data_IF_989947141180
#
_entry.id   IF_989947141180
#
_cell.length_a   1.000
_cell.length_b   1.000
_cell.length_c   1.000
_cell.angle_alpha   90.00
_cell.angle_beta   90.00
_cell.angle_gamma   90.00
#
_symmetry.space_group_name_H-M   'P 1'
#
loop_
_entity.id
_entity.type
_entity.pdbx_description
1 polymer ?
#
# COMPACT_ATOMS: atom_id res chain seq x y z
N UNK A 1 54.95 -12.68 -16.06
CA UNK A 1 54.94 -13.95 -17.54
C UNK A 1 55.44 -15.10 -16.96
N UNK A 2 54.20 -15.90 -16.87
CA UNK A 2 52.47 -16.11 -17.17
C UNK A 2 52.45 -17.03 -17.04
N UNK A 3 51.43 -17.89 -15.56
CA UNK A 3 51.73 -19.19 -15.63
C UNK A 3 49.72 -19.23 -15.83
N UNK A 4 49.61 -19.11 -17.02
CA UNK A 4 48.61 -19.74 -17.27
C UNK A 4 48.67 -21.22 -18.07
N UNK A 5 47.56 -21.79 -18.49
CA UNK A 5 47.33 -22.68 -19.57
C UNK A 5 48.44 -23.90 -18.94
N UNK A 6 47.83 -25.41 -18.78
CA UNK A 6 46.75 -26.18 -19.67
C UNK A 6 45.93 -26.80 -18.91
N UNK A 7 44.57 -27.30 -19.19
CA UNK A 7 43.60 -27.83 -18.31
C UNK A 7 43.53 -29.41 -18.71
N UNK A 8 43.20 -30.52 -18.49
CA UNK A 8 42.46 -31.82 -18.36
C UNK A 8 43.43 -32.54 -19.51
N UNK A 9 43.49 -33.80 -18.31
CA UNK A 9 43.41 -35.20 -18.68
C UNK A 9 43.40 -35.67 -17.08
N UNK A 10 43.06 -36.51 -16.85
CA UNK A 10 42.23 -37.78 -17.14
C UNK A 10 41.29 -38.37 -15.82
N UNK A 11 40.31 -38.23 -15.31
CA UNK A 11 39.57 -39.60 -14.79
C UNK A 11 38.32 -40.13 -15.24
N UNK A 12 38.87 -41.43 -15.23
CA UNK A 12 38.21 -43.07 -15.67
C UNK A 12 36.90 -43.13 -15.09
N UNK A 13 35.81 -42.96 -16.02
CA UNK A 13 34.88 -43.62 -16.03
C UNK A 13 34.27 -44.98 -15.19
N UNK A 14 33.32 -45.16 -14.85
CA UNK A 14 32.96 -46.37 -14.21
C UNK A 14 31.50 -46.73 -12.88
N UNK A 15 30.33 -45.76 -13.85
CA UNK A 15 28.95 -46.69 -13.26
C UNK A 15 28.74 -47.61 -12.07
N UNK A 16 27.87 -47.37 -11.04
CA UNK A 16 27.05 -48.27 -10.03
C UNK A 16 26.50 -47.73 -9.09
N UNK A 17 24.92 -47.51 -9.26
CA UNK A 17 23.77 -47.54 -8.33
C UNK A 17 24.15 -48.19 -7.22
N UNK A 18 23.13 -47.70 -6.42
CA UNK A 18 21.98 -48.17 -5.00
C UNK A 18 22.56 -48.17 -3.66
N UNK A 19 22.07 -47.93 -2.54
CA UNK A 19 21.44 -48.24 -1.41
C UNK A 19 22.62 -47.07 0.04
N UNK A 20 22.28 -46.04 0.64
CA UNK A 20 20.71 -45.98 1.73
C UNK A 20 21.54 -46.66 3.12
N UNK A 21 21.85 -45.92 4.04
CA UNK A 21 22.11 -46.04 5.59
C UNK A 21 22.74 -45.47 6.40
N UNK A 22 22.42 -44.21 7.00
CA UNK A 22 22.45 -44.03 8.25
C UNK A 22 23.25 -44.35 9.96
N UNK A 23 23.08 -43.04 10.07
CA UNK A 23 23.94 -43.36 11.99
C UNK A 23 23.93 -41.72 11.87
N UNK A 24 23.03 -41.06 12.49
CA UNK A 24 22.61 -41.32 13.96
C UNK A 24 23.68 -40.28 14.71
N UNK A 25 22.78 -39.02 16.10
CA UNK A 25 21.46 -39.15 16.78
C UNK A 25 22.22 -37.23 17.08
N UNK A 26 21.13 -36.59 16.63
CA UNK A 26 20.26 -35.94 18.08
C UNK A 26 19.49 -35.12 18.48
N UNK A 27 19.17 -35.98 19.60
CA UNK A 27 18.02 -36.01 20.20
C UNK A 27 17.49 -34.81 20.54
N UNK A 28 16.16 -34.69 20.98
CA UNK A 28 14.87 -33.71 21.37
C UNK A 28 14.94 -32.76 20.09
N UNK A 29 13.38 -32.54 20.13
CA UNK A 29 12.09 -32.76 21.06
C UNK A 29 11.08 -33.28 19.87
N UNK A 30 10.08 -34.37 20.31
CA UNK A 30 8.69 -34.56 20.11
C UNK A 30 8.29 -34.01 20.98
N UNK A 31 7.14 -33.17 20.14
CA UNK A 31 6.18 -32.60 21.07
C UNK A 31 5.76 -31.04 21.34
N UNK A 32 5.51 -30.33 20.39
CA UNK A 32 5.26 -29.16 20.41
C UNK A 32 4.75 -27.93 19.69
N UNK A 33 3.81 -28.88 18.33
CA UNK A 33 3.49 -28.13 17.27
C UNK A 33 1.94 -27.58 17.88
N UNK A 34 1.60 -27.43 19.18
CA UNK A 34 0.34 -27.48 19.91
C UNK A 34 0.71 -26.08 21.18
N UNK A 35 1.68 -25.12 20.85
CA UNK A 35 1.63 -24.01 21.60
C UNK A 35 2.31 -22.80 21.13
N UNK A 36 2.02 -22.49 19.62
CA UNK A 36 1.35 -21.42 18.57
C UNK A 36 0.05 -21.38 19.05
N UNK A 37 -0.80 -22.06 19.28
CA UNK A 37 -2.10 -21.96 19.12
C UNK A 37 -3.01 -21.67 20.30
N UNK A 38 -2.90 -21.27 21.53
CA UNK A 38 -3.28 -20.94 23.02
C UNK A 38 -2.77 -19.89 23.23
N UNK A 39 -3.59 -18.45 22.75
CA UNK A 39 -3.69 -17.47 23.74
C UNK A 39 -5.01 -16.67 23.45
N UNK A 40 -6.13 -17.08 22.48
CA UNK A 40 -7.28 -16.41 22.54
C UNK A 40 -8.54 -17.04 22.04
N UNK A 41 -8.94 -18.10 22.65
CA UNK A 41 -10.61 -18.13 22.52
C UNK A 41 -10.93 -17.39 23.22
N UNK A 42 -11.72 -16.31 22.52
CA UNK A 42 -12.67 -16.15 23.42
C UNK A 42 -13.98 -16.70 22.15
N UNK A 43 -14.30 -18.07 23.33
CA UNK A 43 -15.84 -18.50 22.54
C UNK A 43 -17.05 -16.88 22.79
N UNK A 44 -18.12 -16.82 21.57
CA UNK A 44 -18.93 -18.21 21.12
C UNK A 44 -19.76 -17.60 20.17
N UNK A 45 -19.60 -18.33 19.51
CA UNK A 45 -21.65 -18.31 18.71
C UNK A 45 -21.78 -17.30 17.14
N UNK A 46 -21.44 -18.32 16.14
CA UNK A 46 -21.63 -18.65 14.86
C UNK A 46 -23.46 -18.30 15.07
N UNK A 47 -23.70 -17.59 14.44
CA UNK A 47 -24.98 -17.30 13.51
C UNK A 47 -24.82 -16.73 12.45
N UNK A 48 -25.66 -17.53 11.34
CA UNK A 48 -25.83 -17.14 9.80
C UNK A 48 -27.17 -16.34 9.70
N UNK A 49 -27.80 -15.97 8.48
CA UNK A 49 -27.60 -14.84 8.65
C UNK A 49 -29.70 -14.19 8.37
N UNK A 50 -29.90 -13.23 9.15
CA UNK A 50 -31.10 -12.48 9.16
C UNK A 50 -31.00 -11.61 8.02
N UNK A 51 -31.79 -11.81 6.56
CA UNK A 51 -31.82 -10.49 5.42
C UNK A 51 -32.35 -9.73 6.73
N UNK A 52 -32.39 -8.58 7.23
CA UNK A 52 -33.28 -7.06 7.43
C UNK A 52 -32.75 -6.33 6.33
N UNK A 53 -33.99 -6.56 5.55
CA UNK A 53 -33.93 -4.88 4.75
C UNK A 53 -34.63 -3.81 5.95
N UNK A 54 -32.99 -3.26 6.38
CA UNK A 54 -33.60 -1.61 7.40
C UNK A 54 -33.71 -0.97 6.05
N UNK A 55 -35.21 -0.79 5.94
CA UNK A 55 -35.76 0.56 5.61
C UNK A 55 -34.64 2.04 5.50
N UNK A 56 -34.90 2.74 4.69
CA UNK A 56 -34.21 4.49 5.13
C UNK A 56 -34.65 5.05 6.24
N UNK A 57 -34.22 5.07 7.55
CA UNK A 57 -34.27 5.65 8.61
C UNK A 57 -33.85 6.93 7.98
N UNK A 58 -34.95 8.00 7.86
CA UNK A 58 -34.60 9.23 7.31
C UNK A 58 -33.51 9.80 8.56
N UNK A 59 -32.38 9.96 7.96
CA UNK A 59 -31.29 10.56 8.17
C UNK A 59 -31.77 12.30 8.89
N UNK A 60 -31.68 12.72 10.53
CA UNK A 60 -32.52 14.02 10.44
C UNK A 60 -31.64 14.76 9.41
N UNK A 61 -31.82 15.77 8.65
CA UNK A 61 -31.26 16.92 7.67
C UNK A 61 -30.69 17.32 8.82
N UNK A 62 -29.72 17.26 8.76
CA UNK A 62 -28.70 18.02 9.80
C UNK A 62 -28.44 18.99 8.89
N UNK A 63 -29.27 20.19 8.49
CA UNK A 63 -29.21 21.26 8.27
C UNK A 63 -27.95 22.12 8.58
N UNK A 64 -26.92 21.79 8.00
CA UNK A 64 -25.32 22.24 8.14
C UNK A 64 -25.56 23.69 7.96
N UNK A 65 -25.21 24.77 8.65
CA UNK A 65 -25.48 25.99 8.27
C UNK A 65 -23.95 26.40 6.55
N UNK A 66 -25.03 26.26 5.76
CA UNK A 66 -25.00 26.55 4.10
C UNK A 66 -23.62 27.20 4.61
N UNK A 67 -22.38 26.84 4.23
CA UNK A 67 -20.59 27.46 5.01
C UNK A 67 -20.98 28.84 3.78
N UNK A 68 -21.01 30.06 4.66
CA UNK A 68 -21.32 31.61 3.56
C UNK A 68 -19.20 31.55 2.78
N UNK A 69 -19.10 30.80 2.91
CA UNK A 69 -17.77 30.97 2.15
C UNK A 69 -17.75 30.19 0.62
N UNK A 70 -16.32 30.53 -0.13
CA UNK A 70 -16.28 30.09 -1.60
C UNK A 70 -16.17 28.39 -0.92
N UNK A 71 -17.29 27.68 -2.03
CA UNK A 71 -16.98 26.01 -1.48
C UNK A 71 -16.06 25.64 -2.01
N UNK A 72 -15.38 24.30 -0.71
CA UNK A 72 -13.93 23.80 -1.93
C UNK A 72 -14.20 23.61 -2.48
N UNK A 73 -13.24 23.67 -3.51
CA UNK A 73 -12.88 22.33 -4.98
C UNK A 73 -12.57 21.20 -4.01
N UNK A 74 -13.20 20.39 -4.83
CA UNK A 74 -12.85 18.80 -4.77
C UNK A 74 -11.98 17.71 -6.00
N UNK A 75 -11.34 17.49 -6.48
CA UNK A 75 -10.58 16.93 -7.66
C UNK A 75 -9.87 15.54 -7.10
N UNK A 76 -10.39 14.57 -7.95
CA UNK A 76 -9.58 12.81 -7.44
C UNK A 76 -8.47 12.83 -8.57
N UNK A 77 -7.52 12.20 -7.89
CA UNK A 77 -6.56 11.98 -8.57
C UNK A 77 -6.05 10.33 -9.08
N UNK A 78 -6.22 9.52 -10.26
CA UNK A 78 -5.86 8.24 -10.26
C UNK A 78 -4.84 8.34 -10.58
N UNK A 79 -3.94 6.58 -9.97
CA UNK A 79 -2.79 6.32 -10.18
C UNK A 79 -2.90 4.99 -10.64
N UNK A 80 -2.00 4.62 -11.53
CA UNK A 80 -1.96 3.03 -11.83
C UNK A 80 -1.76 1.90 -10.79
N UNK A 81 -1.65 0.60 -10.93
CA UNK A 81 -1.76 -0.23 -9.90
C UNK A 81 -0.01 0.06 -9.46
N UNK A 82 -0.46 -0.34 -7.81
CA UNK A 82 0.63 -0.35 -7.10
C UNK A 82 2.25 0.92 -7.53
N UNK A 83 1.32 2.30 -7.94
CA UNK A 83 2.19 2.85 -8.59
C UNK A 83 2.19 4.21 -7.56
N UNK A 84 3.18 5.40 -7.27
CA UNK A 84 3.16 6.44 -7.10
C UNK A 84 3.79 7.47 -7.95
N UNK A 85 3.35 7.15 -9.34
CA UNK A 85 3.88 8.13 -10.66
C UNK A 85 2.85 8.24 -10.89
N UNK A 86 2.88 10.26 -11.27
CA UNK A 86 2.08 10.60 -11.33
C UNK A 86 1.43 10.35 -13.40
N UNK A 87 -0.37 9.95 -13.56
CA UNK A 87 0.06 9.73 -15.11
C UNK A 87 0.10 11.03 -16.09
N UNK A 88 -0.29 11.14 -17.16
CA UNK A 88 0.26 12.30 -17.83
C UNK A 88 -1.00 12.95 -17.50
N UNK A 89 -2.43 12.59 -17.49
CA UNK A 89 -3.84 13.03 -16.93
C UNK A 89 -3.79 14.00 -15.52
N UNK A 90 -3.06 13.15 -14.77
CA UNK A 90 -2.93 13.73 -13.48
C UNK A 90 -2.14 14.90 -13.53
N UNK A 91 -1.04 14.37 -14.23
CA UNK A 91 -0.37 16.10 -14.08
C UNK A 91 -1.23 17.09 -15.46
N UNK A 92 -1.25 16.86 -15.96
CA UNK A 92 -2.38 17.90 -17.16
C UNK A 92 -3.31 18.34 -15.60
N UNK A 93 -4.55 18.14 -14.90
CA UNK A 93 -5.06 18.46 -13.97
C UNK A 93 -4.72 19.16 -12.93
N UNK A 94 -3.76 18.68 -12.07
CA UNK A 94 -2.88 19.49 -10.88
C UNK A 94 -2.26 20.69 -11.83
N UNK A 95 -1.61 20.94 -13.29
CA UNK A 95 -1.34 21.33 -13.64
C UNK A 95 -2.47 22.73 -13.98
N UNK A 96 -3.80 22.42 -14.18
CA UNK A 96 -5.14 23.36 -14.11
C UNK A 96 -5.46 23.61 -12.87
N UNK A 97 -4.76 22.82 -11.88
CA UNK A 97 -5.09 23.43 -10.44
C UNK A 97 -4.41 24.04 -9.88
N UNK A 98 -3.27 24.22 -10.04
CA UNK A 98 -1.89 25.07 -10.05
C UNK A 98 -2.26 26.88 -10.78
N UNK A 99 -2.83 26.35 -11.86
CA UNK A 99 -2.72 27.70 -12.33
C UNK A 99 -3.94 29.01 -11.98
N UNK A 100 -5.04 27.91 -11.21
CA UNK A 100 -6.27 28.40 -10.64
C UNK A 100 -5.60 29.13 -9.79
N UNK A 101 -4.81 28.51 -9.05
CA UNK A 101 -4.35 29.35 -7.93
C UNK A 101 -3.41 30.22 -7.73
N UNK A 102 -3.02 30.27 -8.71
CA UNK A 102 -1.82 31.36 -9.00
C UNK A 102 -2.72 32.64 -9.22
N UNK A 103 -4.12 32.65 -9.75
CA UNK A 103 -4.78 33.55 -9.86
C UNK A 103 -5.54 34.19 -8.48
N UNK A 104 -5.00 33.94 -7.38
CA UNK A 104 -5.96 33.91 -6.53
C UNK A 104 -4.93 33.81 -4.94
N UNK A 105 -4.44 34.90 -4.35
CA UNK A 105 -3.23 35.14 -3.69
C UNK A 105 -3.43 33.74 -1.95
N UNK A 106 -4.60 33.47 -2.15
CA UNK A 106 -4.91 33.02 -0.91
C UNK A 106 -5.47 31.26 -0.73
N UNK A 107 -4.85 30.50 -1.00
CA UNK A 107 -5.27 28.59 -1.02
C UNK A 107 -4.86 27.75 0.29
N UNK A 108 -5.58 27.18 0.65
CA UNK A 108 -5.29 25.97 1.54
C UNK A 108 -5.47 24.64 0.80
N UNK A 109 -4.44 23.83 0.72
CA UNK A 109 -4.75 22.03 0.08
C UNK A 109 -4.77 21.68 1.02
N UNK A 110 -5.16 20.70 0.72
CA UNK A 110 -4.92 19.02 1.91
C UNK A 110 -5.23 18.43 0.96
N UNK A 111 -4.30 17.10 0.89
CA UNK A 111 -3.82 16.27 -0.12
C UNK A 111 -4.19 14.94 0.95
N UNK A 112 -5.12 14.19 0.43
CA UNK A 112 -5.78 12.82 1.38
C UNK A 112 -5.33 11.32 0.39
N UNK A 113 -4.37 10.64 1.06
CA UNK A 113 -4.18 9.62 -0.07
C UNK A 113 -4.92 8.30 0.35
N UNK A 114 -5.34 7.72 -1.19
CA UNK A 114 -6.28 6.59 -0.80
C UNK A 114 -5.50 5.46 -0.98
N UNK A 115 -5.82 4.56 -1.17
CA UNK A 115 -5.17 2.76 -1.34
C UNK A 115 -6.49 2.23 -1.28
N UNK A 116 -6.54 0.74 -2.36
CA UNK A 116 -7.38 -0.04 -2.52
C UNK A 116 -7.41 -0.77 -1.16
N UNK A 117 -8.52 -1.72 -0.85
CA UNK A 117 -8.27 -2.55 -0.02
C UNK A 117 -8.12 -4.08 0.04
N UNK A 118 -6.94 -4.27 -1.24
CA UNK A 118 -6.23 -5.48 -1.60
C UNK A 118 -5.05 -5.61 -0.79
N UNK A 119 -4.94 -6.74 -0.75
CA UNK A 119 -3.43 -6.87 0.37
C UNK A 119 -3.46 -6.31 1.85
N UNK A 120 -1.92 -6.16 2.18
CA UNK A 120 -1.69 -5.61 3.77
C UNK A 120 -2.11 -4.28 4.12
N UNK A 121 -2.72 -4.31 4.99
CA UNK A 121 -3.31 -2.55 5.25
C UNK A 121 -2.13 -1.65 5.37
N UNK A 122 -1.01 -2.00 6.09
CA UNK A 122 0.07 -1.62 6.23
C UNK A 122 1.02 -0.71 5.39
N UNK A 123 1.19 -2.02 4.23
CA UNK A 123 1.36 -1.21 2.61
C UNK A 123 0.51 -0.46 1.86
N UNK A 124 -1.22 -0.25 2.27
CA UNK A 124 -1.73 0.51 1.86
C UNK A 124 -1.34 1.74 2.46
N UNK A 125 -2.03 1.81 3.20
CA UNK A 125 -1.49 2.77 4.19
C UNK A 125 -0.24 4.01 4.20
N UNK A 126 1.22 2.91 3.77
CA UNK A 126 2.20 3.21 3.38
C UNK A 126 2.17 4.00 1.68
N UNK A 127 1.32 3.31 0.95
CA UNK A 127 1.45 3.55 -0.70
C UNK A 127 0.23 4.71 -0.46
N UNK A 128 -0.97 4.87 -0.03
CA UNK A 128 -1.26 6.16 0.17
C UNK A 128 -1.18 7.29 0.68
N UNK A 129 -0.17 7.12 1.90
CA UNK A 129 0.89 8.24 1.92
C UNK A 129 1.94 8.88 0.97
N UNK A 130 2.48 7.63 0.25
CA UNK A 130 3.40 7.91 -0.87
C UNK A 130 2.94 9.01 -1.91
N UNK A 131 1.48 8.40 -2.31
CA UNK A 131 0.51 8.39 -3.35
C UNK A 131 0.77 10.46 -2.46
N UNK A 132 -0.03 10.80 -1.67
CA UNK A 132 -0.52 12.32 -1.53
C UNK A 132 1.09 12.98 -1.64
N UNK A 133 2.17 12.58 -0.83
CA UNK A 133 3.35 13.20 -1.02
C UNK A 133 3.75 13.82 -2.53
N UNK A 134 3.78 12.67 -3.59
CA UNK A 134 4.25 12.63 -4.62
C UNK A 134 3.12 13.70 -5.17
N UNK A 135 2.06 13.63 -4.78
CA UNK A 135 0.86 15.20 -5.38
C UNK A 135 1.28 16.11 -4.88
N UNK A 136 1.94 16.41 -3.39
CA UNK A 136 2.01 17.57 -3.00
C UNK A 136 3.38 18.15 -3.52
N UNK A 137 4.47 17.22 -3.70
CA UNK A 137 5.68 17.66 -4.39
C UNK A 137 6.01 18.48 -5.67
N UNK A 138 4.73 17.91 -6.52
CA UNK A 138 4.37 18.24 -7.87
C UNK A 138 3.42 19.96 -7.11
N UNK A 139 2.83 20.01 -6.92
CA UNK A 139 2.30 21.70 -6.38
C UNK A 139 3.27 22.48 -6.19
N UNK A 140 3.96 21.76 -5.61
CA UNK A 140 5.22 22.46 -5.25
C UNK A 140 6.21 22.99 -5.97
N UNK A 141 6.54 22.19 -6.91
CA UNK A 141 7.47 22.34 -8.17
C UNK A 141 6.73 23.28 -9.04
N UNK A 142 5.01 23.27 -9.17
CA UNK A 142 4.38 24.13 -10.00
C UNK A 142 4.47 25.80 -8.99
N UNK A 143 4.91 26.17 -8.13
CA UNK A 143 4.92 26.86 -7.68
C UNK A 143 4.08 27.36 -6.09
N UNK A 144 3.12 26.38 -6.09
CA UNK A 144 2.50 26.38 -4.59
C UNK A 144 3.11 26.49 -3.91
N UNK A 145 3.14 27.04 -2.53
CA UNK A 145 3.89 27.27 -1.42
C UNK A 145 3.38 26.03 -0.77
N UNK A 146 5.07 25.60 -0.30
CA UNK A 146 4.92 24.44 0.41
C UNK A 146 3.95 24.29 1.81
N UNK A 147 4.10 25.59 2.67
CA UNK A 147 3.12 25.69 4.09
C UNK A 147 1.62 25.62 3.49
N UNK A 148 0.95 25.92 2.14
CA UNK A 148 -0.37 26.20 2.20
C UNK A 148 -0.88 24.50 1.45
N UNK A 149 -0.25 23.62 1.19
CA UNK A 149 0.05 22.11 1.24
C UNK A 149 0.42 21.54 2.07
N UNK A 150 -0.61 20.83 3.15
CA UNK A 150 -0.65 19.55 4.12
C UNK A 150 -1.28 18.29 3.58
N UNK A 151 -0.40 17.27 3.72
CA UNK A 151 -0.71 15.99 3.22
C UNK A 151 -1.87 15.27 4.56
N UNK A 152 -2.56 14.86 4.27
CA UNK A 152 -3.00 13.36 5.43
C UNK A 152 -3.22 12.19 5.33
#
# INVERSE_FOLDING_TARGET
MDNREQQASTSRNGTGLVAVALGALMIAAAGTTAAYWIHSRGAEASSKPAVRTSEPKGRPTVTAPSPTGPEPIHTDIYFDFKSTRLTAQAVHLLQDKAALMEKTSTWAVLVQGYADRQGPAEYNKLLARQRAEAVKQFLVELGVPDPSVKVA
#
